data_IF_006724588809
#
_entry.id   IF_006724588809
#
_cell.length_a   1.000
_cell.length_b   1.000
_cell.length_c   1.000
_cell.angle_alpha   90.00
_cell.angle_beta   90.00
_cell.angle_gamma   90.00
#
_symmetry.space_group_name_H-M   'P 1'
#
loop_
_entity.id
_entity.type
_entity.pdbx_description
1 polymer ?
#
# COMPACT_ATOMS: atom_id res chain seq x y z
N UNK A 1 -9.30 -0.29 -27.00
CA UNK A 1 -9.58 -0.56 -26.00
C UNK A 1 -10.68 0.64 -25.33
N UNK A 2 -11.64 0.18 -24.87
CA UNK A 2 -12.69 1.29 -23.97
C UNK A 2 -12.02 1.92 -23.10
N UNK A 3 -12.05 2.81 -21.59
CA UNK A 3 -11.77 3.51 -20.93
C UNK A 3 -11.73 2.66 -19.59
N UNK A 4 -11.02 2.64 -18.68
CA UNK A 4 -11.26 1.80 -17.60
C UNK A 4 -12.05 1.99 -17.17
N UNK A 5 -12.86 3.56 -16.73
CA UNK A 5 -14.00 3.53 -16.41
C UNK A 5 -14.89 3.04 -16.71
N UNK A 6 -15.02 2.17 -18.08
CA UNK A 6 -16.29 1.72 -18.60
C UNK A 6 -16.07 0.12 -17.89
N UNK A 7 -14.83 -0.13 -17.22
CA UNK A 7 -14.60 -1.54 -16.98
C UNK A 7 -14.34 -1.96 -15.59
N UNK A 8 -15.45 -1.15 -15.12
CA UNK A 8 -15.28 -0.91 -13.19
C UNK A 8 -15.66 -2.33 -12.21
N UNK A 9 -17.05 -2.93 -13.41
CA UNK A 9 -17.56 -4.21 -13.14
C UNK A 9 -16.32 -5.38 -13.31
N UNK A 10 -15.48 -5.27 -14.29
CA UNK A 10 -14.20 -6.36 -14.46
C UNK A 10 -12.84 -6.11 -13.87
N UNK A 11 -12.97 -7.07 -12.39
CA UNK A 11 -12.07 -7.21 -11.24
C UNK A 11 -10.71 -7.28 -11.80
N UNK A 12 -10.26 -8.11 -13.22
CA UNK A 12 -9.65 -8.43 -13.88
C UNK A 12 -8.71 -7.34 -14.98
N UNK A 13 -9.30 -6.76 -15.42
CA UNK A 13 -9.21 -5.45 -15.96
C UNK A 13 -8.39 -4.10 -15.19
N UNK A 14 -9.50 -4.00 -13.74
CA UNK A 14 -9.10 -3.10 -12.51
C UNK A 14 -7.97 -3.36 -12.13
N UNK A 15 -7.71 -4.68 -11.36
CA UNK A 15 -6.52 -4.74 -11.37
C UNK A 15 -5.24 -4.52 -11.76
N UNK A 16 -5.23 -4.95 -13.20
CA UNK A 16 -4.15 -4.41 -14.69
C UNK A 16 -4.21 -2.94 -14.50
N UNK A 17 -5.28 -2.27 -14.14
CA UNK A 17 -5.04 -0.75 -14.62
C UNK A 17 -4.95 0.12 -12.85
N UNK A 18 -4.32 -1.02 -11.72
CA UNK A 18 -3.95 -0.11 -10.52
C UNK A 18 -2.41 -0.18 -10.75
N UNK A 19 -2.19 1.48 -10.41
CA UNK A 19 -0.83 1.93 -10.63
C UNK A 19 -0.68 2.12 -12.17
N UNK A 20 -1.49 1.87 -13.02
CA UNK A 20 -0.93 1.50 -14.64
C UNK A 20 -0.68 3.39 -15.08
N UNK A 21 -1.37 4.03 -14.14
CA UNK A 21 -1.03 5.39 -14.73
C UNK A 21 0.12 6.22 -15.39
N UNK A 22 0.31 6.45 -16.74
CA UNK A 22 1.50 6.99 -17.38
C UNK A 22 1.76 8.07 -16.73
N UNK A 23 1.09 8.82 -15.78
CA UNK A 23 2.05 9.89 -15.01
C UNK A 23 2.54 9.32 -13.54
N UNK A 24 2.55 8.36 -13.15
CA UNK A 24 2.89 7.70 -12.13
C UNK A 24 4.48 7.96 -11.84
N UNK A 25 4.70 8.05 -10.72
CA UNK A 25 6.23 7.93 -10.77
C UNK A 25 6.76 7.17 -10.14
N UNK A 26 7.82 6.44 -10.04
CA UNK A 26 8.09 4.93 -9.39
C UNK A 26 9.95 5.36 -8.96
N UNK A 27 10.20 5.96 -7.99
CA UNK A 27 11.26 6.34 -7.27
C UNK A 27 12.53 5.08 -7.97
N UNK A 28 11.92 3.83 -7.34
CA UNK A 28 12.52 2.83 -7.47
C UNK A 28 13.37 2.81 -8.66
N UNK A 29 13.11 3.53 -10.01
CA UNK A 29 13.84 3.60 -11.02
C UNK A 29 14.24 4.70 -11.64
N UNK A 30 14.55 5.07 -10.51
CA UNK A 30 16.01 6.39 -10.48
C UNK A 30 15.57 7.71 -9.97
N UNK A 31 16.28 8.23 -9.63
CA UNK A 31 16.70 9.31 -8.98
C UNK A 31 15.32 10.78 -8.63
N UNK A 32 14.93 10.70 -9.75
CA UNK A 32 13.72 11.82 -10.40
C UNK A 32 12.19 10.76 -10.67
N UNK A 33 12.20 9.58 -9.90
CA UNK A 33 11.12 8.36 -10.77
C UNK A 33 10.73 8.29 -12.30
N UNK A 34 11.04 7.38 -12.33
CA UNK A 34 10.92 7.20 -14.07
C UNK A 34 9.13 7.13 -14.13
N UNK A 35 8.11 7.80 -15.11
CA UNK A 35 6.94 8.00 -15.30
C UNK A 35 6.26 6.90 -15.81
N UNK A 36 5.30 6.25 -15.43
CA UNK A 36 4.94 4.97 -16.17
C UNK A 36 4.43 3.90 -15.14
N UNK A 37 3.47 2.77 -15.01
CA UNK A 37 3.11 1.83 -14.18
C UNK A 37 4.12 0.71 -14.21
N UNK A 38 5.53 1.06 -14.10
CA UNK A 38 6.43 0.20 -14.06
C UNK A 38 7.37 -0.08 -12.47
N UNK A 39 7.88 -1.02 -12.26
CA UNK A 39 8.98 -1.60 -11.18
C UNK A 39 9.65 -2.18 -11.86
N UNK A 40 10.63 -2.71 -10.39
CA UNK A 40 11.29 -3.76 -10.25
C UNK A 40 10.90 -5.14 -9.35
N UNK A 41 10.82 -6.18 -10.21
CA UNK A 41 10.99 -7.10 -9.44
C UNK A 41 12.05 -7.91 -8.48
N UNK A 42 12.62 -7.79 -7.47
CA UNK A 42 13.78 -7.35 -6.99
C UNK A 42 14.31 -9.08 -7.36
N UNK A 43 14.02 -9.92 -6.84
CA UNK A 43 14.32 -11.25 -6.98
C UNK A 43 14.30 -12.11 -7.96
N UNK A 44 13.94 -11.17 -9.31
CA UNK A 44 14.39 -11.45 -11.00
C UNK A 44 15.28 -10.44 -11.10
N UNK A 45 15.38 -9.41 -10.61
CA UNK A 45 16.13 -8.09 -10.95
C UNK A 45 15.25 -7.68 -12.43
N UNK A 46 14.33 -7.94 -12.62
CA UNK A 46 13.45 -7.69 -14.23
C UNK A 46 12.74 -6.35 -13.50
N UNK A 47 12.70 -5.63 -14.74
CA UNK A 47 11.77 -4.57 -14.66
C UNK A 47 10.71 -5.26 -15.41
N UNK A 48 9.35 -4.80 -15.15
CA UNK A 48 8.07 -4.78 -15.67
C UNK A 48 6.91 -4.02 -14.73
N UNK A 49 5.73 -4.57 -15.67
CA UNK A 49 4.51 -3.87 -14.86
C UNK A 49 4.29 -3.78 -13.34
N UNK A 50 4.05 -2.87 -12.42
CA UNK A 50 3.48 -2.85 -11.22
C UNK A 50 2.35 -4.08 -10.44
N UNK A 51 1.58 -4.52 -11.74
CA UNK A 51 0.94 -5.40 -11.63
C UNK A 51 1.71 -6.43 -11.98
N UNK A 52 2.27 -7.09 -12.67
CA UNK A 52 3.32 -8.33 -13.10
C UNK A 52 3.92 -8.70 -11.86
N UNK A 53 4.29 -7.58 -11.03
CA UNK A 53 5.33 -7.53 -9.90
C UNK A 53 4.47 -7.97 -8.98
N UNK A 54 3.58 -7.62 -9.04
CA UNK A 54 2.83 -7.62 -7.94
C UNK A 54 2.28 -9.44 -8.40
N UNK A 55 2.18 -9.78 -9.33
CA UNK A 55 1.49 -11.33 -9.05
C UNK A 55 2.74 -12.45 -9.32
N UNK A 56 4.09 -12.23 -9.17
CA UNK A 56 5.02 -12.73 -9.08
C UNK A 56 5.41 -12.86 -7.50
N UNK A 57 5.52 -12.00 -6.79
CA UNK A 57 5.22 -11.48 -5.08
C UNK A 57 4.23 -12.46 -4.76
N UNK A 58 2.67 -12.41 -5.43
CA UNK A 58 1.85 -13.19 -4.92
C UNK A 58 1.83 -14.47 -5.01
N UNK A 59 2.69 -15.32 -6.12
CA UNK A 59 3.42 -16.33 -6.47
C UNK A 59 3.57 -16.63 -4.96
N UNK A 60 5.11 -16.03 -4.99
CA UNK A 60 6.34 -16.03 -3.44
C UNK A 60 5.64 -15.99 -2.42
N UNK A 61 4.12 -16.08 -2.16
CA UNK A 61 3.25 -15.29 -0.85
C UNK A 61 3.77 -14.40 -0.09
N UNK A 62 4.80 -13.49 -0.89
CA UNK A 62 5.02 -12.23 0.04
C UNK A 62 4.30 -11.20 -0.18
N UNK A 63 4.10 -10.80 0.65
CA UNK A 63 3.17 -9.40 1.29
C UNK A 63 3.83 -8.15 0.74
N UNK A 64 3.28 -7.45 0.29
CA UNK A 64 3.59 -5.83 -0.43
C UNK A 64 3.48 -5.06 0.34
N UNK A 65 4.32 -3.33 0.64
CA UNK A 65 3.98 -2.26 1.31
C UNK A 65 4.38 -1.30 0.07
N UNK A 66 3.69 -0.48 0.55
CA UNK A 66 4.09 1.09 -0.22
C UNK A 66 4.54 1.76 0.75
N UNK A 67 6.03 2.50 0.14
CA UNK A 67 6.13 3.63 0.54
C UNK A 67 6.02 5.08 -0.39
N UNK A 68 5.32 6.28 0.58
CA UNK A 68 4.41 7.38 -0.50
C UNK A 68 4.90 8.77 0.24
N UNK A 69 5.08 9.99 -0.40
CA UNK A 69 5.04 11.36 0.12
C UNK A 69 4.22 11.36 0.70
N UNK A 70 3.86 12.98 0.87
CA UNK A 70 2.71 13.84 1.44
C UNK A 70 1.25 13.80 0.76
N UNK A 71 0.49 13.83 0.88
CA UNK A 71 -0.86 13.70 0.79
C UNK A 71 -1.43 12.26 -0.22
N UNK A 72 -0.89 11.40 -0.01
CA UNK A 72 -1.07 9.96 -0.48
C UNK A 72 -2.88 10.09 -0.79
N UNK A 73 -2.83 9.63 -1.74
CA UNK A 73 -4.23 8.89 -2.42
C UNK A 73 -5.33 10.61 -2.57
N UNK A 74 -4.56 12.15 -3.18
CA UNK A 74 -5.32 13.34 -3.25
C UNK A 74 -5.66 13.28 -4.71
N UNK A 75 -7.08 13.55 -4.57
CA UNK A 75 -7.72 13.31 -6.15
C UNK A 75 -9.39 13.14 -5.68
N UNK A 76 -9.74 13.10 -6.88
CA UNK A 76 -10.88 12.43 -6.81
C UNK A 76 -11.30 10.57 -6.44
N UNK A 77 -12.14 11.04 -4.99
CA UNK A 77 -12.19 9.41 -4.59
C UNK A 77 -12.56 7.97 -5.90
N UNK A 78 -11.93 6.89 -6.04
CA UNK A 78 -12.33 6.34 -7.11
C UNK A 78 -12.12 5.11 -6.37
N UNK A 79 -13.56 4.10 -6.44
CA UNK A 79 -13.78 2.91 -5.61
C UNK A 79 -12.57 1.74 -5.68
N UNK A 80 -11.73 1.74 -6.80
CA UNK A 80 -10.53 1.14 -7.31
C UNK A 80 -9.41 1.34 -6.71
N UNK A 81 -9.14 2.56 -6.15
CA UNK A 81 -8.00 3.04 -5.86
C UNK A 81 -7.32 2.00 -4.55
N UNK A 82 -8.15 1.97 -3.46
CA UNK A 82 -8.09 1.27 -2.06
C UNK A 82 -8.22 -0.31 -2.68
N UNK A 83 -8.98 -0.43 -3.17
CA UNK A 83 -9.39 -2.47 -3.46
C UNK A 83 -8.46 -2.44 -4.83
N UNK A 84 -7.81 -1.85 -5.38
CA UNK A 84 -6.97 -2.14 -6.45
C UNK A 84 -5.69 -2.41 -5.68
N UNK A 85 -5.42 -2.08 -4.85
CA UNK A 85 -3.74 -1.65 -3.59
C UNK A 85 -4.31 -3.16 -2.71
N UNK A 86 -4.66 -3.32 -2.11
CA UNK A 86 -5.29 -4.76 -1.52
C UNK A 86 -5.28 -5.75 -2.18
N UNK A 87 -5.92 -5.90 -3.65
CA UNK A 87 -5.78 -6.96 -4.97
C UNK A 87 -4.71 -7.26 -5.56
N UNK A 88 -3.36 -6.20 -5.56
CA UNK A 88 -2.58 -6.18 -5.68
C UNK A 88 -1.42 -6.85 -4.69
N UNK A 89 -2.14 -7.60 -3.12
CA UNK A 89 -1.17 -8.07 -2.20
C UNK A 89 -0.89 -7.03 -1.43
N UNK A 90 -0.99 -5.79 -1.58
CA UNK A 90 -0.64 -4.67 -0.22
C UNK A 90 -1.07 -4.89 0.58
N UNK A 91 -0.38 -5.15 2.18
CA UNK A 91 -0.71 -4.65 3.35
C UNK A 91 -0.56 -3.76 3.84
N UNK A 92 0.48 -2.81 3.74
CA UNK A 92 0.31 -1.59 4.82
C UNK A 92 0.77 -0.76 3.48
N UNK A 93 0.86 0.94 3.66
CA UNK A 93 1.16 1.53 2.95
C UNK A 93 1.69 2.55 4.66
N UNK A 94 2.72 3.27 3.75
CA UNK A 94 3.65 4.02 5.01
C UNK A 94 3.80 5.21 3.82
N UNK A 95 3.41 6.53 4.36
CA UNK A 95 3.36 7.87 3.98
C UNK A 95 3.82 9.07 4.74
N UNK A 96 3.99 10.17 4.22
CA UNK A 96 4.43 10.92 5.00
C UNK A 96 3.09 11.80 5.60
N UNK A 97 1.50 11.79 4.62
CA UNK A 97 0.57 12.15 4.75
C UNK A 97 -0.52 11.29 4.11
N UNK A 98 -1.70 11.71 4.39
CA UNK A 98 -2.79 10.73 3.66
C UNK A 98 -3.58 12.01 3.03
N UNK A 99 -4.56 11.58 1.83
CA UNK A 99 -5.85 12.40 2.02
C UNK A 99 -7.01 11.75 2.63
N UNK A 100 -7.55 12.65 3.58
CA UNK A 100 -8.59 11.81 4.86
C UNK A 100 -9.57 10.86 3.72
N UNK A 101 -10.15 10.69 2.96
CA UNK A 101 -11.38 10.03 2.60
C UNK A 101 -10.20 8.84 1.69
N UNK A 102 -9.09 8.77 1.21
CA UNK A 102 -8.47 7.69 0.72
C UNK A 102 -7.64 6.90 2.10
N UNK A 103 -7.40 7.88 3.10
CA UNK A 103 -7.00 6.78 4.24
C UNK A 103 -8.45 5.41 4.66
N UNK A 104 -9.10 6.59 4.68
CA UNK A 104 -10.47 5.93 5.44
C UNK A 104 -11.01 4.35 4.42
N UNK A 105 -10.37 4.79 2.90
CA UNK A 105 -11.17 4.13 1.96
C UNK A 105 -9.73 2.76 1.95
N UNK A 106 -8.62 3.15 2.29
CA UNK A 106 -7.67 1.76 2.55
C UNK A 106 -7.69 0.87 3.85
N UNK A 107 -8.31 1.34 4.78
CA UNK A 107 -8.75 0.71 6.23
C UNK A 107 -10.28 -0.27 5.85
N UNK A 108 -11.06 0.32 4.91
CA UNK A 108 -11.79 -0.20 4.82
C UNK A 108 -12.15 -1.51 3.69
N UNK A 109 -10.79 -1.40 2.99
CA UNK A 109 -10.23 -2.77 2.02
C UNK A 109 -9.12 -3.45 3.04
N UNK A 110 -8.97 -3.20 4.23
CA UNK A 110 -8.25 -3.86 4.92
C UNK A 110 -6.31 -3.87 4.82
N UNK A 111 -6.72 -2.77 4.21
CA UNK A 111 -5.03 -2.04 4.14
C UNK A 111 -4.32 -0.99 5.23
N UNK A 112 -3.25 -1.68 5.90
CA UNK A 112 -3.19 -0.46 7.02
C UNK A 112 -2.27 0.74 6.90
N UNK A 113 -2.93 2.24 6.52
CA UNK A 113 -1.83 3.07 6.75
C UNK A 113 -1.16 3.21 7.78
N UNK A 114 -0.12 4.00 7.52
CA UNK A 114 0.83 4.15 8.30
C UNK A 114 1.63 5.69 8.03
N UNK A 115 1.54 6.60 8.74
CA UNK A 115 2.56 7.95 9.07
C UNK A 115 3.76 7.66 9.66
N UNK A 116 5.05 8.41 8.92
CA UNK A 116 6.07 8.52 9.77
C UNK A 116 6.09 9.56 10.71
N UNK A 117 6.71 9.45 11.88
CA UNK A 117 7.04 10.40 12.20
C UNK A 117 7.56 11.55 11.72
N UNK A 118 7.11 13.25 12.51
CA UNK A 118 7.91 14.49 11.94
C UNK A 118 9.40 14.62 11.13
N UNK A 119 9.17 15.29 10.14
CA UNK A 119 10.75 15.00 10.17
C UNK A 119 11.41 13.94 9.10
N UNK A 120 10.44 12.43 9.04
CA UNK A 120 10.77 11.78 8.11
C UNK A 120 10.16 11.28 7.17
N UNK A 121 10.79 10.64 6.05
CA UNK A 121 10.55 10.90 4.57
C UNK A 121 11.11 9.34 3.84
N UNK A 122 10.66 8.55 3.05
CA UNK A 122 11.23 7.51 2.30
C UNK A 122 11.95 8.42 2.01
N UNK A 123 12.48 9.52 1.21
CA UNK A 123 13.60 9.88 0.96
C UNK A 123 14.59 10.36 1.57
N UNK A 124 14.37 10.79 3.11
CA UNK A 124 15.13 10.94 3.87
C UNK A 124 15.80 9.59 4.26
N UNK A 125 15.09 8.48 4.08
CA UNK A 125 15.87 6.77 4.66
C UNK A 125 16.19 6.60 3.70
N UNK A 126 17.03 6.93 2.52
CA UNK A 126 17.10 6.13 1.31
C UNK A 126 17.29 5.50 0.75
N UNK A 127 16.17 4.98 0.59
CA UNK A 127 14.71 3.93 0.38
C UNK A 127 15.31 3.97 -1.69
N UNK A 128 15.81 2.49 -1.82
CA UNK A 128 16.13 1.70 -3.28
C UNK A 128 15.00 1.09 -3.65
N UNK A 129 14.29 0.33 -2.69
CA UNK A 129 12.80 -0.62 -3.10
C UNK A 129 13.58 -2.04 -2.71
N UNK A 130 15.11 -2.25 -2.51
CA UNK A 130 15.40 -3.30 -2.39
C UNK A 130 15.46 -4.00 -0.67
N UNK A 131 14.60 -3.25 0.22
CA UNK A 131 14.58 -3.22 1.33
C UNK A 131 13.63 -4.71 2.03
N UNK A 132 13.58 -5.18 3.04
CA UNK A 132 12.50 -6.21 3.07
C UNK A 132 12.17 -5.47 5.06
N UNK A 133 10.81 -5.18 4.54
CA UNK A 133 10.09 -4.59 5.91
C UNK A 133 9.21 -5.22 6.91
N UNK A 134 9.26 -5.40 8.20
CA UNK A 134 8.78 -6.42 8.77
C UNK A 134 8.27 -5.06 9.78
N UNK A 135 6.62 -5.40 10.39
CA UNK A 135 5.88 -4.48 11.12
C UNK A 135 5.26 -6.11 11.79
N UNK A 136 5.66 -6.10 13.21
CA UNK A 136 4.83 -6.76 14.00
C UNK A 136 3.72 -6.64 14.62
N UNK A 137 2.64 -7.46 15.37
CA UNK A 137 1.68 -6.88 16.36
C UNK A 137 0.85 -6.39 15.85
N UNK A 138 0.65 -6.60 14.38
CA UNK A 138 -0.94 -6.10 13.76
C UNK A 138 -2.02 -6.56 14.34
N UNK A 139 -2.11 -7.62 14.71
CA UNK A 139 -3.09 -8.60 15.31
C UNK A 139 -3.96 -7.70 16.66
N UNK A 140 -3.07 -6.90 17.51
CA UNK A 140 -3.36 -6.77 18.87
C UNK A 140 -3.20 -4.50 18.36
N UNK A 141 -3.32 -4.24 17.32
CA UNK A 141 -3.05 -3.11 17.22
C UNK A 141 -4.14 -2.23 17.49
N UNK A 142 -4.34 -1.16 18.51
CA UNK A 142 -5.02 0.28 18.58
C UNK A 142 -5.03 1.24 17.38
N UNK A 143 -6.26 2.11 17.70
CA UNK A 143 -6.20 3.74 16.74
C UNK A 143 -5.10 4.34 16.93
N UNK A 144 -4.37 4.89 15.90
CA UNK A 144 -3.48 5.52 15.88
C UNK A 144 -2.12 5.48 17.04
N UNK A 145 -1.64 3.87 17.31
CA UNK A 145 -0.73 3.73 17.58
C UNK A 145 0.61 3.88 17.27
N UNK A 146 1.15 4.14 17.91
CA UNK A 146 2.71 4.29 17.69
C UNK A 146 3.23 2.62 17.53
N UNK A 147 4.03 2.25 16.55
CA UNK A 147 4.76 1.35 16.13
C UNK A 147 6.44 1.25 15.37
N UNK A 148 6.33 0.00 15.14
CA UNK A 148 7.94 0.69 14.32
C UNK A 148 7.89 -0.44 13.69
N UNK A 149 8.46 -0.60 11.85
CA UNK A 149 8.59 -0.93 10.74
C UNK A 149 10.43 -1.37 11.48
N UNK A 150 10.79 -2.40 11.01
CA UNK A 150 12.24 -3.24 10.67
C UNK A 150 12.75 -3.10 9.41
N UNK A 151 13.41 -1.93 8.90
CA UNK A 151 13.93 -1.92 8.02
C UNK A 151 14.78 -2.77 7.56
N UNK A 152 15.23 -3.61 6.91
CA UNK A 152 16.57 -4.02 6.52
C UNK A 152 17.12 -4.32 4.64
N UNK A 153 18.12 -2.99 5.05
CA UNK A 153 18.27 -2.90 3.50
C UNK A 153 19.16 -3.98 2.73
N UNK A 154 19.56 -3.34 1.65
CA UNK A 154 20.17 -4.59 0.95
C UNK A 154 21.94 -4.68 1.00
N UNK A 155 22.18 -4.09 1.74
CA UNK A 155 23.47 -4.21 2.85
C UNK A 155 23.80 -4.49 3.88
N UNK A 156 22.91 -5.18 4.50
CA UNK A 156 22.46 -5.75 5.69
C UNK A 156 22.21 -4.85 6.84
N UNK A 157 22.26 -4.21 6.08
CA UNK A 157 21.94 -2.72 7.51
C UNK A 157 20.35 -2.65 7.75
N UNK A 158 20.10 -2.73 9.40
CA UNK A 158 18.58 -2.84 9.58
C UNK A 158 18.94 -1.55 10.25
N UNK A 159 17.49 -1.00 10.58
CA UNK A 159 17.26 0.45 11.00
C UNK A 159 15.58 -0.04 11.40
N UNK A 160 14.81 0.68 12.54
CA UNK A 160 14.09 0.45 13.11
C UNK A 160 13.39 1.82 13.49
N UNK A 161 12.66 2.03 12.32
CA UNK A 161 11.59 2.96 11.84
C UNK A 161 10.23 3.37 12.53
N UNK A 162 10.41 4.34 13.54
CA UNK A 162 9.04 4.41 14.02
C UNK A 162 8.37 4.91 13.00
N UNK A 163 6.88 4.78 13.02
CA UNK A 163 5.70 4.40 12.41
C UNK A 163 4.26 5.04 13.20
N UNK A 164 3.07 5.88 12.69
CA UNK A 164 1.74 5.92 13.03
C UNK A 164 1.13 5.35 12.63
N UNK A 165 0.12 4.42 13.32
CA UNK A 165 -0.91 3.86 13.22
C UNK A 165 -2.23 4.49 12.54
N UNK A 166 -2.52 4.65 10.99
CA UNK A 166 -4.07 5.57 10.46
C UNK A 166 -4.85 5.28 10.81
N UNK A 167 -4.80 3.87 11.49
CA UNK A 167 -6.74 3.64 11.92
C UNK A 167 -6.84 4.76 12.89
N UNK A 168 -7.93 5.62 12.66
CA UNK A 168 -8.31 6.84 13.83
C UNK A 168 -9.22 6.33 14.66
N UNK A 169 -10.37 5.67 14.30
CA UNK A 169 -11.46 4.78 15.13
C UNK A 169 -11.39 3.59 15.68
N UNK A 170 -12.31 3.22 16.52
CA UNK A 170 -12.32 1.95 16.88
C UNK A 170 -13.16 1.12 15.57
N UNK A 171 -14.31 2.01 14.95
CA UNK A 171 -14.97 1.17 13.42
C UNK A 171 -14.35 0.93 12.68
N UNK A 172 -13.39 1.67 12.52
CA UNK A 172 -12.78 1.59 11.66
C UNK A 172 -11.46 0.23 11.80
N UNK A 173 -11.43 0.12 13.32
CA UNK A 173 -10.08 -1.03 13.54
C UNK A 173 -11.43 -2.58 13.40
N UNK A 174 -12.36 -2.44 13.46
CA UNK A 174 -13.29 -3.05 13.68
C UNK A 174 -13.51 -3.59 12.18
N UNK A 175 -13.59 -2.93 11.07
CA UNK A 175 -13.65 -2.97 9.37
C UNK A 175 -12.19 -3.71 9.35
N UNK A 176 -11.12 -3.05 9.68
CA UNK A 176 -9.89 -4.16 9.83
C UNK A 176 -9.53 -5.32 10.06
N UNK A 177 -9.84 -6.08 11.60
CA UNK A 177 -9.90 -7.16 11.97
C UNK A 177 -10.92 -7.87 11.12
N UNK A 178 -11.70 -7.65 10.70
CA UNK A 178 -12.68 -8.55 9.70
C UNK A 178 -12.13 -9.02 8.45
N UNK A 179 -11.11 -8.09 8.19
CA UNK A 179 -10.33 -8.55 6.78
C UNK A 179 -10.80 -6.85 5.29
N UNK A 180 -11.69 -6.15 5.85
CA UNK A 180 -12.63 -5.31 5.46
C UNK A 180 -13.69 -4.77 5.83
N UNK A 181 -14.66 -3.65 5.55
CA UNK A 181 -15.83 -3.50 5.54
C UNK A 181 -16.42 -3.95 5.19
N UNK A 182 -16.51 -5.05 3.70
CA UNK A 182 -17.68 -5.80 3.57
C UNK A 182 -17.41 -7.35 4.20
N UNK A 183 -16.44 -7.15 4.75
CA UNK A 183 -16.40 -8.95 5.48
C UNK A 183 -17.36 -8.69 6.55
N UNK A 184 -17.16 -7.23 7.07
CA UNK A 184 -17.48 -7.39 8.52
C UNK A 184 -19.34 -6.76 8.10
N UNK A 185 -19.66 -6.41 7.08
CA UNK A 185 -20.89 -6.38 7.16
C UNK A 185 -21.74 -7.69 6.50
N UNK A 186 -20.87 -8.25 5.98
CA UNK A 186 -21.62 -9.77 5.29
C UNK A 186 -21.69 -10.92 6.76
N UNK A 187 -20.36 -10.42 7.94
CA UNK A 187 -20.49 -11.47 8.81
C UNK A 187 -21.86 -11.01 9.91
N UNK A 188 -21.98 -9.81 10.11
CA UNK A 188 -22.72 -9.55 10.67
C UNK A 188 -24.71 -9.40 10.01
N UNK A 189 -24.81 -9.41 8.75
CA UNK A 189 -26.17 -9.96 8.21
C UNK A 189 -26.32 -11.30 8.00
N UNK A 190 -25.07 -12.53 8.64
CA UNK A 190 -25.24 -13.49 8.28
C UNK A 190 -25.89 -14.52 9.94
N UNK A 191 -25.53 -13.30 10.95
CA UNK A 191 -25.52 -13.40 12.60
C UNK A 191 -27.22 -13.66 12.49
#
# INVERSE_FOLDING_TARGET
FNQYGTRRGNHEVMMRGTFANIRIRNHMLGENGREGGYTIHYPSKEEMSIYDAAMEYRKDGVPLVIFAGVEYGNGSSRDWAAKGTNLLGVRAVIAQSFERIHRSNLVGMGVIPFVFEEGTSWASLNLKGDELVEIDGLDAIKPRQKMVAKVTYGDGTVKNLPIICRIDTLDELDYFKNGGILQYVLRDLAA
#
